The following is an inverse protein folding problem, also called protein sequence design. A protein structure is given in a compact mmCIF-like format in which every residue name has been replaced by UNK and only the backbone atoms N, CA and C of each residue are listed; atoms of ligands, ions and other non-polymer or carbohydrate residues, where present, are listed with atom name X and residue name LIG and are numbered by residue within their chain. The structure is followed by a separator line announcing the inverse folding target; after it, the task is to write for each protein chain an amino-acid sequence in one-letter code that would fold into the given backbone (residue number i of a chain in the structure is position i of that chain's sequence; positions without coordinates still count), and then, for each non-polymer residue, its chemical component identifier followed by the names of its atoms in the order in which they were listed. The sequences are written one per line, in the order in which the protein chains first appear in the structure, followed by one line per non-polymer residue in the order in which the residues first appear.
data_IF_306609318295
#
_entry.id   IF_306609318295
#
_cell.length_a   1.000
_cell.length_b   1.000
_cell.length_c   1.000
_cell.angle_alpha   90.00
_cell.angle_beta   90.00
_cell.angle_gamma   90.00
#
_symmetry.space_group_name_H-M   'P 1'
#
loop_
_entity.id
_entity.type
_entity.pdbx_description
1 polymer ?
#
# COMPACT_ATOMS: atom_id res chain seq x y z
N UNK A 1 12.22 -1.35 21.00
CA UNK A 1 12.63 -1.68 22.13
C UNK A 1 11.61 -1.32 23.76
N UNK A 2 11.23 -0.42 23.56
CA UNK A 2 10.51 -0.01 24.78
C UNK A 2 9.52 -1.01 25.42
N UNK A 3 9.08 -1.27 24.31
CA UNK A 3 7.63 -2.29 24.05
C UNK A 3 7.91 -3.46 24.40
N UNK A 4 9.53 -4.36 24.16
CA UNK A 4 9.31 -5.38 24.63
C UNK A 4 10.15 -5.74 26.18
N UNK A 5 10.57 -4.37 26.55
CA UNK A 5 11.21 -4.20 28.10
C UNK A 5 9.57 -4.20 28.72
N UNK A 6 8.84 -3.87 28.39
CA UNK A 6 7.66 -3.36 29.37
C UNK A 6 6.39 -5.12 28.92
N UNK A 7 6.72 -5.48 28.36
CA UNK A 7 6.02 -6.60 28.07
C UNK A 7 6.87 -8.38 28.43
N UNK A 8 7.56 -7.93 29.01
CA UNK A 8 8.59 -9.35 29.01
C UNK A 8 8.54 -9.93 28.12
N UNK A 9 9.78 -9.10 26.83
CA UNK A 9 10.06 -10.30 25.78
C UNK A 9 8.63 -10.40 24.83
N UNK A 10 8.12 -9.80 24.64
CA UNK A 10 6.98 -10.46 23.59
C UNK A 10 6.59 -8.87 23.19
N UNK A 11 6.37 -8.85 21.69
CA UNK A 11 5.54 -8.06 20.50
C UNK A 11 4.24 -8.27 20.56
N UNK A 12 3.53 -7.59 20.86
CA UNK A 12 2.14 -7.63 20.28
C UNK A 12 2.01 -7.90 19.10
N UNK A 13 0.60 -8.85 18.66
CA UNK A 13 0.32 -8.75 17.42
C UNK A 13 0.24 -7.57 16.34
N UNK A 14 -0.74 -6.69 17.27
CA UNK A 14 -0.73 -5.43 16.46
C UNK A 14 0.35 -5.02 15.68
N UNK A 15 1.37 -4.61 17.12
CA UNK A 15 2.65 -4.26 16.52
C UNK A 15 3.35 -4.68 15.35
N UNK A 16 3.25 -6.52 15.60
CA UNK A 16 3.77 -6.97 14.42
C UNK A 16 2.99 -7.15 12.76
N UNK A 17 1.91 -6.76 13.13
CA UNK A 17 1.51 -6.99 11.89
C UNK A 17 1.33 -5.64 11.34
N UNK A 18 1.69 -4.17 11.74
CA UNK A 18 1.74 -2.96 11.15
C UNK A 18 2.96 -3.09 10.88
N UNK A 19 4.18 -3.48 11.76
CA UNK A 19 5.38 -3.57 11.02
C UNK A 19 5.63 -4.40 9.73
N UNK A 20 5.10 -5.91 9.52
CA UNK A 20 4.32 -6.36 8.22
C UNK A 20 4.27 -5.78 7.02
N UNK A 21 3.06 -5.05 7.73
CA UNK A 21 2.47 -3.94 6.43
C UNK A 21 3.06 -2.99 5.61
N UNK A 22 3.40 -2.88 6.76
CA UNK A 22 4.88 -1.58 5.69
C UNK A 22 5.70 -1.88 5.23
N UNK A 23 6.61 -2.83 6.17
CA UNK A 23 7.78 -3.77 5.63
C UNK A 23 7.46 -3.99 4.08
N UNK A 24 6.13 -4.64 3.68
CA UNK A 24 5.64 -5.24 2.40
C UNK A 24 5.41 -4.65 1.45
N UNK A 25 4.61 -3.45 1.96
CA UNK A 25 4.52 -1.98 1.05
C UNK A 25 5.78 -1.49 0.33
N UNK A 26 6.65 -1.47 1.14
CA UNK A 26 7.75 -0.76 0.98
C UNK A 26 8.83 -2.00 0.06
N UNK A 27 8.69 -2.97 0.24
CA UNK A 27 8.95 -3.93 -1.11
C UNK A 27 8.36 -4.29 -2.32
N UNK A 28 6.96 -4.29 -1.93
CA UNK A 28 6.03 -4.24 -3.42
C UNK A 28 6.55 -3.02 -4.01
N UNK A 29 6.50 -1.58 -3.27
CA UNK A 29 6.83 -0.31 -4.04
C UNK A 29 8.27 -0.54 -5.40
N UNK A 30 9.67 -0.85 -4.36
CA UNK A 30 10.45 -1.44 -5.36
C UNK A 30 10.08 -2.23 -6.05
N UNK A 31 9.44 -3.50 -5.82
CA UNK A 31 9.44 -4.72 -6.77
C UNK A 31 9.06 -4.19 -8.34
N UNK A 32 7.69 -3.18 -8.21
CA UNK A 32 6.87 -2.55 -8.79
C UNK A 32 7.31 -1.49 -9.62
N UNK A 33 8.82 -0.97 -9.43
CA UNK A 33 8.95 0.67 -10.09
C UNK A 33 8.48 0.65 -11.19
N UNK A 34 8.92 0.00 -12.05
CA UNK A 34 8.77 0.39 -13.34
C UNK A 34 7.09 0.49 -14.09
N UNK A 35 6.13 0.08 -12.84
CA UNK A 35 4.59 0.66 -13.11
C UNK A 35 4.50 2.14 -12.46
N UNK A 36 5.20 2.37 -11.77
CA UNK A 36 5.26 3.84 -11.21
C UNK A 36 5.59 4.72 -12.34
N UNK A 37 6.54 4.36 -13.04
CA UNK A 37 7.33 5.38 -14.18
C UNK A 37 6.05 5.62 -15.19
N UNK A 38 4.80 4.60 -15.12
CA UNK A 38 3.60 4.81 -15.96
C UNK A 38 2.21 5.62 -15.38
N UNK A 39 2.86 6.14 -13.95
CA UNK A 39 2.01 6.96 -13.68
C UNK A 39 1.70 8.49 -14.12
N UNK A 40 0.16 8.95 -13.74
CA UNK A 40 -0.11 10.42 -14.04
C UNK A 40 0.86 11.59 -13.06
N UNK A 41 1.41 11.49 -12.12
CA UNK A 41 2.15 11.69 -11.08
C UNK A 41 3.23 12.04 -11.56
N UNK A 42 4.08 11.22 -12.29
CA UNK A 42 5.32 11.25 -12.95
C UNK A 42 5.07 11.71 -14.08
N UNK A 43 4.23 11.44 -14.92
CA UNK A 43 4.09 11.92 -16.76
C UNK A 43 3.91 13.03 -16.55
N UNK A 44 2.97 13.44 -15.68
CA UNK A 44 2.21 14.73 -16.17
C UNK A 44 2.11 15.99 -14.66
N UNK A 45 2.38 15.61 -13.77
CA UNK A 45 2.58 16.55 -12.57
C UNK A 45 4.10 16.78 -12.05
N UNK A 46 4.28 18.12 -12.05
CA UNK A 46 5.26 19.15 -11.93
C UNK A 46 5.57 18.83 -10.16
N UNK A 47 6.81 18.24 -9.78
CA UNK A 47 7.33 17.86 -8.47
C UNK A 47 7.31 19.18 -8.07
N UNK A 48 6.24 19.61 -7.06
CA UNK A 48 5.74 20.79 -6.75
C UNK A 48 5.46 20.59 -4.81
N UNK A 49 5.41 22.29 -4.68
CA UNK A 49 5.24 22.22 -2.82
C UNK A 49 4.30 21.15 -2.29
N UNK A 50 3.30 20.73 -2.79
CA UNK A 50 2.17 19.47 -2.68
C UNK A 50 2.59 18.37 -2.87
N UNK A 51 3.52 17.67 -3.53
CA UNK A 51 4.65 16.29 -3.57
C UNK A 51 5.64 16.81 -2.14
N UNK A 52 6.41 17.67 -2.72
CA UNK A 52 7.71 17.88 -1.40
C UNK A 52 7.13 17.67 0.34
N UNK A 53 6.03 18.45 -0.03
CA UNK A 53 4.99 18.30 1.58
C UNK A 53 4.97 16.77 1.77
N UNK A 54 4.11 17.04 0.93
CA UNK A 54 4.03 14.98 1.05
C UNK A 54 4.49 14.10 1.43
N UNK A 55 5.75 14.22 0.53
CA UNK A 55 6.75 13.04 0.58
C UNK A 55 7.55 12.92 2.37
N UNK A 56 7.85 14.08 2.45
CA UNK A 56 8.51 14.40 2.99
C UNK A 56 8.02 14.57 4.45
N UNK A 57 7.03 15.22 4.65
CA UNK A 57 6.73 15.49 5.95
C UNK A 57 5.51 15.07 6.39
N UNK A 58 4.46 14.77 5.32
CA UNK A 58 2.80 14.38 5.49
C UNK A 58 2.88 12.85 6.01
N UNK A 59 3.40 12.35 4.69
CA UNK A 59 3.31 11.00 4.69
C UNK A 59 4.00 10.38 5.45
N UNK A 60 5.10 10.55 5.95
CA UNK A 60 6.16 9.82 7.18
C UNK A 60 5.54 9.89 8.65
N UNK A 61 4.72 11.26 8.59
CA UNK A 61 3.85 11.61 9.76
C UNK A 61 3.03 10.60 9.98
N UNK A 62 1.85 10.77 8.96
CA UNK A 62 0.43 10.07 9.20
C UNK A 62 0.50 8.22 9.08
N UNK A 63 1.32 8.12 8.60
CA UNK A 63 2.00 6.24 8.50
C UNK A 63 2.64 5.78 10.04
N UNK A 64 3.80 7.06 10.74
CA UNK A 64 4.07 6.83 11.74
C UNK A 64 3.36 6.96 12.84
N UNK A 65 1.81 7.32 12.98
CA UNK A 65 0.89 7.49 14.02
C UNK A 65 0.42 6.36 14.73
N UNK A 66 0.21 5.20 13.39
CA UNK A 66 -0.36 3.78 13.95
C UNK A 66 0.95 3.34 14.92
N UNK A 67 2.16 3.13 14.43
CA UNK A 67 2.99 2.57 15.59
C UNK A 67 3.32 3.52 16.45
N UNK A 68 3.34 4.61 16.66
CA UNK A 68 3.19 5.52 17.80
C UNK A 68 1.96 5.22 18.87
N UNK A 69 1.29 5.22 18.18
CA UNK A 69 -0.46 4.85 19.07
C UNK A 69 -0.16 3.33 19.92
N UNK A 70 0.51 2.25 18.62
CA UNK A 70 0.29 1.15 19.66
C UNK A 70 1.77 0.43 20.43
N UNK A 71 3.12 2.11 20.42
CA UNK A 71 3.95 1.62 21.64
C UNK A 71 3.67 2.36 22.71
N UNK A 72 2.33 3.48 22.81
CA UNK A 72 1.84 4.15 23.76
C UNK A 72 1.25 3.12 24.58
N UNK A 73 0.07 2.51 23.82
CA UNK A 73 -1.10 1.76 24.53
C UNK A 73 -0.54 0.58 24.27
N UNK A 74 0.95 -0.69 24.76
CA UNK A 74 1.32 -1.49 24.62
C UNK A 74 -0.08 -2.75 25.42
N UNK A 75 -1.06 -2.05 25.56
CA UNK A 75 -2.61 -3.33 26.10
C UNK A 75 -3.53 -3.60 25.42
N UNK A 76 -3.21 -2.47 23.95
CA UNK A 76 -4.21 -2.86 22.99
C UNK A 76 -3.24 -3.81 22.05
N UNK A 77 -3.93 -4.87 22.08
CA UNK A 77 -3.49 -6.35 21.08
C UNK A 77 -4.87 -7.25 20.81
N UNK A 78 -4.44 -7.47 19.40
CA UNK A 78 -5.89 -8.19 18.59
C UNK A 78 -5.57 -9.76 18.83
N UNK A 79 -6.65 -10.28 19.14
CA UNK A 79 -6.59 -12.10 19.30
C UNK A 79 -6.29 -12.31 17.92
N UNK A 80 -5.47 -13.66 18.09
CA UNK A 80 -4.94 -14.74 16.99
C UNK A 80 -6.27 -14.51 15.95
N UNK A 81 -7.13 -15.33 16.24
CA UNK A 81 -8.39 -14.93 14.98
C UNK A 81 -8.57 -13.91 14.17
N UNK A 82 -8.26 -12.63 14.80
CA UNK A 82 -9.22 -11.26 14.02
C UNK A 82 -7.36 -10.92 13.60
N UNK A 83 -6.57 -11.23 14.39
CA UNK A 83 -5.16 -11.11 13.55
C UNK A 83 -5.15 -11.95 12.21
N UNK A 84 -5.52 -13.12 12.01
CA UNK A 84 -5.73 -13.80 10.76
C UNK A 84 -7.28 -13.20 10.03
N UNK A 85 -7.74 -12.84 10.17
CA UNK A 85 -8.91 -12.43 9.49
C UNK A 85 -8.17 -10.51 9.01
N UNK A 86 -7.64 -9.87 9.62
CA UNK A 86 -6.77 -8.63 9.14
C UNK A 86 -5.91 -9.14 8.10
N UNK A 87 -5.03 -9.95 8.30
CA UNK A 87 -4.52 -10.42 7.42
C UNK A 87 -5.01 -11.13 6.00
N UNK A 88 -5.76 -11.57 5.95
CA UNK A 88 -6.68 -12.37 5.12
C UNK A 88 -7.50 -11.22 4.38
N UNK A 89 -7.78 -10.42 4.68
CA UNK A 89 -8.47 -8.59 4.42
C UNK A 89 -7.72 -8.24 3.44
N UNK A 90 -6.25 -8.10 4.11
CA UNK A 90 -5.40 -7.27 3.54
C UNK A 90 -4.99 -8.03 2.07
N UNK A 91 -4.62 -9.61 2.40
CA UNK A 91 -4.52 -10.35 0.74
C UNK A 91 -5.18 -9.89 -0.06
N UNK A 92 -6.42 -10.08 0.10
CA UNK A 92 -7.57 -9.94 -0.28
C UNK A 92 -7.80 -8.61 -1.68
N UNK A 93 -7.43 -6.99 -0.31
CA UNK A 93 -7.13 -6.26 -0.81
C UNK A 93 -5.74 -5.73 -1.84
N UNK A 94 -5.02 -6.35 -1.53
CA UNK A 94 -3.74 -6.23 -2.22
C UNK A 94 -4.26 -7.08 -3.58
N UNK A 95 -4.11 -8.29 -3.84
CA UNK A 95 -4.81 -8.61 -5.31
C UNK A 95 -5.56 -7.49 -6.57
N UNK A 96 -6.74 -7.53 -5.50
CA UNK A 96 -7.75 -6.01 -6.35
C UNK A 96 -6.82 -5.06 -6.72
N UNK A 97 -6.19 -4.95 -5.92
CA UNK A 97 -5.17 -3.68 -5.81
C UNK A 97 -3.78 -3.82 -7.11
N UNK A 98 -3.27 -4.88 -7.06
CA UNK A 98 -2.43 -5.88 -8.09
C UNK A 98 -3.09 -5.66 -9.28
N UNK A 99 -3.52 -6.38 -9.45
CA UNK A 99 -4.85 -6.76 -10.79
C UNK A 99 -4.94 -5.21 -11.52
N UNK A 100 -6.06 -4.48 -10.72
CA UNK A 100 -6.60 -3.36 -11.06
C UNK A 100 -5.00 -2.48 -11.79
N UNK A 101 -4.06 -2.21 -11.18
CA UNK A 101 -2.68 -1.37 -12.07
C UNK A 101 -2.29 -2.23 -12.79
N UNK A 102 -1.81 -3.32 -12.92
CA UNK A 102 -1.52 -4.58 -13.99
C UNK A 102 -2.38 -3.58 -14.75
N UNK A 103 -3.79 -4.00 -15.16
CA UNK A 103 -4.72 -4.04 -16.42
C UNK A 103 -4.36 -2.70 -16.16
N UNK A 104 -4.03 -1.54 -16.03
CA UNK A 104 -3.95 -0.05 -16.32
C UNK A 104 -2.58 0.33 -17.06
N UNK A 105 -1.38 -0.42 -16.29
CA UNK A 105 -0.56 -0.48 -17.13
C UNK A 105 -0.19 -1.62 -18.33
N UNK A 106 -0.54 -2.55 -18.64
CA UNK A 106 -0.70 -2.79 -19.68
C UNK A 106 -2.04 -2.26 -20.62
N UNK A 107 -2.52 -1.75 -20.31
CA UNK A 107 -3.30 -0.86 -21.24
C UNK A 107 -2.60 0.49 -21.84
N UNK A 108 -1.52 1.42 -20.95
CA UNK A 108 -1.28 2.36 -21.48
C UNK A 108 0.24 1.68 -22.42
N UNK A 109 0.92 0.56 -21.81
CA UNK A 109 2.19 0.01 -22.65
C UNK A 109 1.38 -0.74 -23.78
N UNK A 110 0.32 -0.38 -24.57
CA UNK A 110 -0.26 -0.91 -25.88
C UNK A 110 -0.39 -2.77 -25.93
N UNK A 111 -0.84 -3.20 -24.63
CA UNK A 111 -0.90 -4.43 -24.61
C UNK A 111 -2.00 -4.61 -24.79
N UNK A 112 -2.72 -5.39 -26.02
CA UNK A 112 -4.23 -4.85 -26.43
C UNK A 112 -5.14 -6.38 -25.54
N UNK A 113 -4.27 -7.31 -25.07
CA UNK A 113 -5.04 -8.63 -24.33
C UNK A 113 -5.30 -8.42 -22.69
N UNK A 114 -5.47 -6.93 -22.13
CA UNK A 114 -5.66 -7.49 -21.04
C UNK A 114 -7.15 -7.15 -20.98
N UNK A 115 -7.31 -8.62 -20.18
CA UNK A 115 -8.71 -8.51 -19.63
C UNK A 115 -8.89 -8.21 -18.37
N UNK A 116 -9.82 -7.73 -17.72
CA UNK A 116 -10.50 -7.18 -16.28
C UNK A 116 -10.25 -8.53 -15.71
N UNK A 117 -10.10 -7.90 -14.21
CA UNK A 117 -9.75 -8.87 -13.21
C UNK A 117 -11.53 -10.17 -13.25
N UNK A 118 -12.11 -9.73 -14.05
CA UNK A 118 -13.49 -10.44 -13.89
C UNK A 118 -13.52 -11.19 -15.65
N UNK A 119 -12.37 -11.21 -16.30
CA UNK A 119 -12.64 -11.91 -17.72
C UNK A 119 -12.87 -10.90 -18.34
N UNK A 120 -13.62 -10.11 -18.16
CA UNK A 120 -14.47 -9.14 -19.50
C UNK A 120 -13.34 -8.49 -20.50
N UNK A 121 -13.73 -7.92 -21.66
CA UNK A 121 -13.03 -6.98 -22.54
C UNK A 121 -12.36 -5.80 -22.30
N UNK A 122 -11.48 -5.13 -21.95
CA UNK A 122 -11.17 -4.05 -21.26
C UNK A 122 -12.00 -2.92 -22.71
N UNK A 123 -12.69 -2.13 -21.93
CA UNK A 123 -13.67 -0.96 -22.82
C UNK A 123 -12.60 0.49 -22.55
N UNK A 124 -12.27 1.11 -23.08
CA UNK A 124 -11.68 2.16 -23.07
C UNK A 124 -12.49 3.52 -23.48
N UNK A 125 -12.82 4.51 -22.96
CA UNK A 125 -13.42 5.83 -23.02
C UNK A 125 -12.54 6.90 -23.06
N UNK A 126 -12.64 6.78 -25.08
CA UNK A 126 -11.57 8.71 -25.30
C UNK A 126 -12.09 8.90 -25.63
N UNK A 127 -11.86 9.95 -24.48
CA UNK A 127 -11.86 11.31 -24.16
C UNK A 127 -11.17 12.25 -25.39
N UNK A 128 -11.94 13.27 -26.00
CA UNK A 128 -11.31 14.54 -26.94
C UNK A 128 -10.24 15.18 -26.89
N UNK A 129 -9.69 15.03 -25.93
CA UNK A 129 -8.48 15.68 -25.37
C UNK A 129 -7.67 14.81 -25.20
N UNK A 130 -7.67 13.24 -25.21
CA UNK A 130 -5.61 12.47 -24.91
C UNK A 130 -5.69 11.78 -26.14
#
# INVERSE_FOLDING_TARGET
MKQYEELDGRITYSMGLVCFFQFFYILDYFWQEQSILTTMDIKHDPFGWMLCFGDLAWVPFSYSLQAFYLYHNPRVDVSLPVAAGIFALHFLGYRIFRESNNQKHNFRTGYPDGRTMWGQKVESIKTKRG
#
